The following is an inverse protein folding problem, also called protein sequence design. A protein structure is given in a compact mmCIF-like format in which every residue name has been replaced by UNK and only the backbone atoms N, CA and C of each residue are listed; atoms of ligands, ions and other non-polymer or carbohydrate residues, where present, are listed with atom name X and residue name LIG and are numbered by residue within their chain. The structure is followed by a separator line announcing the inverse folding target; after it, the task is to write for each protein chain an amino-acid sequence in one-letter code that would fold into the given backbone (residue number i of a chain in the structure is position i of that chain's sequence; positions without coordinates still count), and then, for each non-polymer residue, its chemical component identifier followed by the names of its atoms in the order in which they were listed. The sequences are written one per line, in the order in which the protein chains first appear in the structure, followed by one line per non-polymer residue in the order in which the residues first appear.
data_IF_961452788248
#
_entry.id   IF_961452788248
#
_cell.length_a   1.000
_cell.length_b   1.000
_cell.length_c   1.000
_cell.angle_alpha   90.00
_cell.angle_beta   90.00
_cell.angle_gamma   90.00
#
_symmetry.space_group_name_H-M   'P 1'
#
loop_
_entity.id
_entity.type
_entity.pdbx_description
1 polymer ?
#
# COMPACT_ATOMS: atom_id res chain seq x y z
N UNK A 1 -9.41 27.46 8.36
CA UNK A 1 -10.24 28.07 6.65
C UNK A 1 -10.94 26.66 6.66
N UNK A 2 -12.73 26.21 6.32
CA UNK A 2 -12.98 24.79 6.32
C UNK A 2 -12.72 24.26 4.86
N UNK A 3 -11.97 23.62 4.33
CA UNK A 3 -11.87 23.22 2.81
C UNK A 3 -13.18 23.48 1.82
N UNK A 4 -12.59 23.82 0.84
CA UNK A 4 -14.06 23.57 0.06
C UNK A 4 -14.63 22.10 -0.20
N UNK A 5 -15.57 21.64 -1.00
CA UNK A 5 -16.21 20.52 -1.14
C UNK A 5 -15.63 20.14 -2.65
N UNK A 6 -15.01 20.59 -3.72
CA UNK A 6 -14.34 20.78 -4.18
C UNK A 6 -12.91 20.45 -3.97
N UNK A 7 -11.78 21.16 -3.51
CA UNK A 7 -10.97 20.98 -2.53
C UNK A 7 -10.86 19.55 -1.68
N UNK A 8 -11.81 19.48 -1.21
CA UNK A 8 -11.86 18.12 -0.44
C UNK A 8 -11.75 17.09 -1.36
N UNK A 9 -12.83 17.05 -2.56
CA UNK A 9 -12.56 16.05 -3.54
C UNK A 9 -11.22 15.90 -4.68
N UNK A 10 -10.48 16.91 -4.66
CA UNK A 10 -9.45 17.26 -5.22
C UNK A 10 -8.03 16.68 -4.53
N UNK A 11 -8.64 16.51 -3.06
CA UNK A 11 -7.04 16.05 -2.13
C UNK A 11 -7.40 14.54 -1.90
N UNK A 12 -9.17 14.11 -2.01
CA UNK A 12 -9.01 13.14 -2.22
C UNK A 12 -8.99 12.60 -3.53
N UNK A 13 -9.19 12.80 -4.50
CA UNK A 13 -8.79 12.03 -5.70
C UNK A 13 -7.24 12.02 -6.07
N UNK A 14 -7.02 12.73 -5.34
CA UNK A 14 -5.04 12.73 -5.36
C UNK A 14 -4.31 12.17 -4.94
N UNK A 15 -5.49 11.73 -3.44
CA UNK A 15 -4.44 10.93 -2.37
C UNK A 15 -4.88 9.47 -2.86
N UNK A 16 -6.19 8.92 -3.48
CA UNK A 16 -6.31 7.94 -4.21
C UNK A 16 -5.52 7.71 -5.10
N UNK A 17 -4.90 8.31 -5.89
CA UNK A 17 -4.02 8.06 -6.68
C UNK A 17 -2.38 7.21 -6.50
N UNK A 18 -2.17 8.79 -5.44
CA UNK A 18 -0.61 8.37 -4.65
C UNK A 18 -0.86 7.07 -3.93
N UNK A 19 -1.89 6.63 -3.47
CA UNK A 19 -1.87 5.32 -2.72
C UNK A 19 -1.87 4.10 -3.69
N UNK A 20 -2.61 4.28 -4.43
CA UNK A 20 -2.72 3.26 -6.11
C UNK A 20 -1.28 3.03 -6.40
N UNK A 21 -0.48 4.24 -6.79
CA UNK A 21 1.10 3.86 -7.08
C UNK A 21 1.98 3.73 -5.87
N UNK A 22 1.72 3.98 -4.89
CA UNK A 22 2.56 3.59 -3.76
C UNK A 22 2.25 1.54 -3.34
N UNK A 23 1.46 1.20 -3.57
CA UNK A 23 0.92 -0.06 -3.72
C UNK A 23 1.77 -0.21 -4.60
N UNK A 24 1.64 -0.22 -6.21
CA UNK A 24 2.53 -0.66 -7.22
C UNK A 24 3.58 -1.06 -6.86
N UNK A 25 4.31 0.01 -6.40
CA UNK A 25 5.61 0.15 -6.27
C UNK A 25 6.18 -0.85 -5.26
N UNK A 26 5.44 -1.05 -3.78
CA UNK A 26 5.59 -1.45 -2.80
C UNK A 26 5.73 -2.83 -3.27
N UNK A 27 4.29 -3.46 -3.80
CA UNK A 27 4.03 -4.62 -4.73
C UNK A 27 5.23 -5.22 -5.21
N UNK A 28 5.80 -4.54 -6.31
CA UNK A 28 6.89 -4.62 -7.54
C UNK A 28 8.22 -5.13 -6.25
N UNK A 29 8.68 -4.40 -5.25
CA UNK A 29 9.79 -4.32 -5.10
C UNK A 29 9.99 -5.22 -3.39
N UNK A 30 8.49 -5.51 -3.00
CA UNK A 30 8.60 -7.27 -2.27
C UNK A 30 9.03 -7.90 -3.34
N UNK A 31 8.31 -8.59 -4.27
CA UNK A 31 9.01 -9.90 -5.16
C UNK A 31 10.76 -9.51 -5.53
N UNK A 32 11.03 -8.23 -5.99
CA UNK A 32 12.78 -8.60 -5.93
C UNK A 32 13.47 -8.42 -4.42
N UNK A 33 12.66 -7.78 -3.41
CA UNK A 33 13.45 -8.07 -2.44
C UNK A 33 13.17 -9.72 -1.89
N UNK A 34 11.85 -10.52 -2.18
CA UNK A 34 11.86 -11.85 -1.91
C UNK A 34 13.16 -12.52 -2.83
N UNK A 35 13.06 -12.23 -3.86
CA UNK A 35 14.51 -12.90 -4.85
C UNK A 35 15.60 -12.88 -4.08
N UNK A 36 15.97 -11.38 -4.07
CA UNK A 36 17.00 -11.50 -3.07
C UNK A 36 17.46 -12.04 -1.92
N UNK A 37 16.41 -11.91 -0.58
CA UNK A 37 16.00 -13.20 0.16
C UNK A 37 16.43 -14.29 0.17
N UNK A 38 15.57 -14.78 -0.72
CA UNK A 38 16.17 -16.52 -1.11
C UNK A 38 16.94 -16.87 -1.49
N UNK A 39 18.17 -15.84 -2.21
CA UNK A 39 19.23 -16.07 -3.52
C UNK A 39 20.33 -16.03 -2.06
N UNK A 40 20.42 -14.71 -0.91
CA UNK A 40 21.24 -14.73 0.31
C UNK A 40 21.15 -15.73 1.07
N UNK A 41 19.58 -16.18 1.24
CA UNK A 41 19.50 -17.42 2.74
C UNK A 41 19.98 -18.88 1.45
N UNK A 42 20.14 -18.61 0.66
CA UNK A 42 20.59 -20.25 -0.18
C UNK A 42 22.12 -20.25 -0.40
N UNK A 43 22.95 -18.90 -0.17
CA UNK A 43 24.16 -18.98 0.09
C UNK A 43 24.70 -18.91 1.14
N UNK A 44 23.98 -18.54 2.42
CA UNK A 44 24.29 -18.24 3.85
C UNK A 44 24.50 -19.00 4.52
N UNK A 45 25.74 -19.82 5.20
CA UNK A 45 25.93 -20.57 6.50
C UNK A 45 24.65 -20.57 7.37
N UNK A 46 24.30 -21.61 7.89
CA UNK A 46 23.20 -21.80 8.85
C UNK A 46 24.04 -21.14 10.14
N UNK A 47 23.83 -19.88 10.96
CA UNK A 47 24.49 -19.44 11.96
C UNK A 47 23.07 -18.33 12.81
N UNK A 48 23.84 -17.86 13.67
CA UNK A 48 22.66 -16.85 14.61
C UNK A 48 22.92 -15.60 13.85
N UNK A 49 23.29 -15.44 12.96
CA UNK A 49 23.17 -13.89 12.26
C UNK A 49 21.86 -14.35 10.83
N UNK A 50 22.54 -15.39 9.84
CA UNK A 50 21.32 -15.68 9.28
C UNK A 50 19.84 -15.75 9.80
N UNK A 51 19.82 -16.90 11.06
CA UNK A 51 18.49 -16.88 11.82
C UNK A 51 18.00 -15.64 12.24
N UNK A 52 18.67 -14.10 12.56
CA UNK A 52 18.02 -13.11 12.93
C UNK A 52 18.01 -12.73 11.84
N UNK A 53 18.22 -12.07 10.94
CA UNK A 53 18.30 -11.99 9.46
C UNK A 53 16.65 -12.69 8.86
N UNK A 54 16.70 -13.80 8.83
CA UNK A 54 15.48 -14.19 8.55
C UNK A 54 14.02 -14.19 9.12
N UNK A 55 14.23 -13.85 10.69
CA UNK A 55 12.85 -13.67 11.47
C UNK A 55 12.96 -12.27 10.91
N UNK A 56 13.63 -11.10 11.28
CA UNK A 56 13.12 -9.76 10.49
C UNK A 56 12.78 -9.91 9.25
N UNK A 57 12.98 -10.97 8.22
CA UNK A 57 12.64 -10.74 7.12
C UNK A 57 11.27 -11.99 6.65
N UNK A 58 10.80 -12.23 7.86
CA UNK A 58 9.37 -13.09 7.73
C UNK A 58 8.52 -11.72 8.39
N UNK A 59 9.03 -11.29 9.69
CA UNK A 59 7.83 -10.11 9.73
C UNK A 59 7.58 -9.23 9.42
N UNK A 60 8.80 -8.65 8.20
CA UNK A 60 8.67 -7.64 7.49
C UNK A 60 7.88 -7.99 6.08
N UNK A 61 7.95 -9.10 5.94
CA UNK A 61 7.50 -9.97 4.31
C UNK A 61 5.77 -10.42 4.55
N UNK A 62 5.59 -10.73 5.94
CA UNK A 62 4.39 -10.58 6.34
C UNK A 62 3.12 -9.28 6.64
N UNK A 63 3.99 -8.69 7.10
CA UNK A 63 3.07 -6.97 7.00
C UNK A 63 2.91 -6.65 5.93
N UNK A 64 3.77 -6.72 4.53
CA UNK A 64 4.07 -6.05 3.46
C UNK A 64 3.10 -6.96 2.93
N UNK A 65 2.82 -8.22 2.96
CA UNK A 65 2.13 -9.59 1.87
C UNK A 65 0.06 -8.48 2.72
N UNK A 66 0.25 -8.30 4.45
CA UNK A 66 -0.73 -7.94 4.78
C UNK A 66 -1.50 -6.53 4.11
N UNK A 67 -0.19 -5.82 3.86
CA UNK A 67 -1.64 -4.66 2.99
C UNK A 67 -1.33 -4.84 1.51
N UNK A 68 -0.65 -5.35 1.01
CA UNK A 68 -0.98 -5.46 -0.28
C UNK A 68 -1.85 -6.23 -0.73
N UNK A 69 -2.33 -7.42 0.42
CA UNK A 69 -3.78 -7.90 -0.21
C UNK A 69 -4.80 -7.72 0.49
N UNK A 70 -5.05 -7.10 1.65
CA UNK A 70 -6.20 -6.63 2.78
C UNK A 70 -5.80 -4.94 3.08
N UNK A 71 -5.25 -4.79 3.48
CA UNK A 71 -4.99 -3.26 3.81
C UNK A 71 -5.62 -1.99 2.58
N UNK A 72 -4.56 -2.22 1.87
CA UNK A 72 -4.50 -1.39 0.46
C UNK A 72 -5.92 -1.28 -0.23
N UNK A 73 -6.45 -2.35 -0.56
CA UNK A 73 -7.94 -2.54 -1.54
C UNK A 73 -8.76 -1.95 -0.51
N UNK A 74 -8.62 -2.30 0.53
CA UNK A 74 -9.39 -1.71 2.01
C UNK A 74 -9.88 -0.47 1.64
N UNK A 75 -8.81 0.19 1.91
CA UNK A 75 -8.30 1.61 1.84
C UNK A 75 -9.48 2.36 0.66
N UNK A 76 -8.31 1.97 -0.74
CA UNK A 76 -9.06 2.11 -2.19
C UNK A 76 -10.25 2.00 -2.31
N UNK A 77 -11.09 1.32 -2.25
CA UNK A 77 -12.62 0.93 -2.09
C UNK A 77 -13.37 2.16 -0.94
N UNK A 78 -13.07 2.06 -0.36
CA UNK A 78 -13.56 3.11 0.52
C UNK A 78 -13.32 4.53 -0.05
N UNK A 79 -12.22 4.79 -0.07
CA UNK A 79 -12.14 6.37 -1.28
C UNK A 79 -12.93 6.60 -2.55
N UNK A 80 -12.91 5.58 -2.90
CA UNK A 80 -13.71 5.54 -4.33
C UNK A 80 -15.12 5.70 -3.99
N UNK A 81 -15.32 4.95 -3.14
CA UNK A 81 -17.06 5.20 -2.86
C UNK A 81 -17.72 6.62 -2.20
N UNK A 82 -16.62 7.17 -1.47
CA UNK A 82 -16.48 8.71 -1.03
C UNK A 82 -16.51 10.13 -1.92
N UNK A 83 -15.53 9.38 -3.15
CA UNK A 83 -15.73 10.19 -4.37
C UNK A 83 -16.88 10.32 -4.96
N UNK A 84 -17.08 9.04 -5.12
CA UNK A 84 -18.72 9.09 -5.73
C UNK A 84 -19.94 9.62 -5.07
N UNK A 85 -19.72 9.60 -3.67
CA UNK A 85 -21.03 10.33 -3.06
C UNK A 85 -20.43 11.80 -3.02
N UNK A 86 -19.69 12.26 -2.84
CA UNK A 86 -19.19 13.85 -2.79
C UNK A 86 -19.46 14.44 -4.39
N UNK A 87 -19.23 13.35 -5.35
CA UNK A 87 -19.48 14.04 -6.57
C UNK A 87 -20.79 13.78 -7.08
N UNK A 88 -21.62 13.22 -6.56
CA UNK A 88 -23.01 13.31 -6.67
C UNK A 88 -23.76 14.53 -5.70
N UNK A 89 -22.96 15.00 -5.11
CA UNK A 89 -23.39 15.86 -4.13
C UNK A 89 -23.41 16.93 -4.79
N UNK A 90 -22.19 17.33 -5.27
CA UNK A 90 -21.87 18.85 -5.92
C UNK A 90 -22.68 18.46 -7.53
N UNK A 91 -23.18 17.56 -7.82
CA UNK A 91 -23.84 17.67 -9.05
C UNK A 91 -25.22 18.03 -8.60
N UNK A 92 -26.15 17.33 -7.48
CA UNK A 92 -27.05 17.82 -7.23
C UNK A 92 -27.45 19.39 -6.67
N UNK A 93 -26.30 19.73 -6.18
CA UNK A 93 -26.41 20.77 -5.70
C UNK A 93 -26.29 22.26 -6.70
N UNK A 94 -26.16 21.70 -7.71
CA UNK A 94 -25.87 22.65 -9.25
C UNK A 94 -27.09 23.00 -10.08
#
# INVERSE_FOLDING_TARGET
MMASLDETYEQMTSFNRALEGFSDVLAASLVDLTSFHNEAMAAWDVDQSSQRYNASWEELSEALRLWSEQDAPVYREFIADKLMILQEYMEAGR
#
